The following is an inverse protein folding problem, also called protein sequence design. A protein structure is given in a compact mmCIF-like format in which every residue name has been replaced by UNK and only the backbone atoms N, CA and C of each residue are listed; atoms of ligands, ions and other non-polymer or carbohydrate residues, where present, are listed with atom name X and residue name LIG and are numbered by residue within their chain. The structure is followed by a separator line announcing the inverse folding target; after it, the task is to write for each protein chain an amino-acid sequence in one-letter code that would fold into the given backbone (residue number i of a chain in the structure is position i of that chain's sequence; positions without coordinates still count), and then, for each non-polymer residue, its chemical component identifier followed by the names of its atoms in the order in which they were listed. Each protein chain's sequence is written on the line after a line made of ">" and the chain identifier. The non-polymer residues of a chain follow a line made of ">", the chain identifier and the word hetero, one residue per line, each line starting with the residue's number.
data_IF_789637715043
#
_entry.id   IF_789637715043
#
_cell.length_a   1.000
_cell.length_b   1.000
_cell.length_c   1.000
_cell.angle_alpha   90.00
_cell.angle_beta   90.00
_cell.angle_gamma   90.00
#
_symmetry.space_group_name_H-M   'P 1'
#
loop_
_entity.id
_entity.type
_entity.pdbx_description
1 polymer ?
#
# COMPACT_ATOMS: atom_id res chain seq x y z
N UNK A 1 22.92 -2.06 -11.27
CA UNK A 1 22.06 -3.76 -10.62
C UNK A 1 23.17 -4.43 -10.69
N UNK A 2 23.82 -4.85 -11.74
CA UNK A 2 24.64 -5.81 -11.45
C UNK A 2 25.52 -6.15 -9.91
N UNK A 3 26.12 -5.08 -9.61
CA UNK A 3 27.08 -4.75 -9.11
C UNK A 3 26.35 -4.73 -7.28
N UNK A 4 25.08 -4.10 -7.65
CA UNK A 4 24.42 -4.24 -6.00
C UNK A 4 24.14 -5.60 -5.74
N UNK A 5 24.15 -6.37 -6.51
CA UNK A 5 23.28 -7.80 -6.46
C UNK A 5 24.31 -9.05 -6.66
N UNK A 6 25.71 -8.03 -6.44
CA UNK A 6 26.75 -9.56 -6.37
C UNK A 6 26.78 -9.69 -4.65
N UNK A 7 27.03 -11.29 -4.87
CA UNK A 7 27.11 -12.01 -3.54
C UNK A 7 25.64 -11.64 -2.67
N UNK A 8 24.69 -11.41 -3.59
CA UNK A 8 23.40 -11.30 -2.83
C UNK A 8 22.48 -12.56 -3.23
N UNK A 9 21.90 -13.15 -2.39
CA UNK A 9 21.35 -14.72 -2.40
C UNK A 9 19.90 -14.34 -2.37
N UNK A 10 19.07 -13.49 -2.18
CA UNK A 10 17.75 -12.71 -2.07
C UNK A 10 17.49 -11.38 -1.99
N UNK A 11 16.99 -11.24 -2.48
CA UNK A 11 16.64 -9.36 -2.88
C UNK A 11 14.79 -9.20 -3.02
N UNK A 12 14.79 -8.03 -2.57
CA UNK A 12 13.43 -7.19 -2.41
C UNK A 12 13.29 -6.28 -3.36
N UNK A 13 12.26 -6.24 -4.31
CA UNK A 13 11.92 -4.69 -5.31
C UNK A 13 10.74 -4.50 -4.91
N UNK A 14 11.18 -3.19 -4.38
CA UNK A 14 10.04 -2.34 -4.58
C UNK A 14 10.23 -0.82 -5.03
N UNK A 15 9.81 -0.88 -6.36
CA UNK A 15 9.81 0.10 -6.99
C UNK A 15 8.91 1.37 -6.85
N UNK A 16 9.63 2.57 -6.60
CA UNK A 16 8.46 4.05 -6.13
C UNK A 16 7.53 3.80 -7.28
N UNK A 17 6.20 4.83 -6.54
CA UNK A 17 4.64 4.58 -7.88
C UNK A 17 5.64 5.85 -8.88
N UNK A 18 5.79 5.43 -9.56
CA UNK A 18 6.52 6.74 -10.86
C UNK A 18 6.78 5.39 -12.28
N UNK A 19 6.76 6.70 -12.86
CA UNK A 19 7.26 6.04 -14.24
C UNK A 19 8.44 5.42 -14.58
N UNK A 20 8.52 4.51 -14.86
CA UNK A 20 9.71 3.28 -15.56
C UNK A 20 9.73 1.89 -14.70
N UNK A 21 8.54 1.70 -14.17
CA UNK A 21 7.89 0.53 -12.97
C UNK A 21 8.62 -0.78 -13.68
N UNK A 22 8.06 -1.13 -15.33
CA UNK A 22 8.45 -2.14 -15.93
C UNK A 22 9.90 -2.15 -16.69
N UNK A 23 10.21 -0.73 -17.22
CA UNK A 23 11.63 -1.19 -17.17
C UNK A 23 12.57 -1.49 -15.83
N UNK A 24 12.55 -0.83 -15.19
CA UNK A 24 12.84 -0.98 -13.96
C UNK A 24 13.34 -2.78 -13.52
N UNK A 25 12.00 -3.32 -13.60
CA UNK A 25 11.54 -5.12 -12.97
C UNK A 25 12.68 -5.36 -14.30
N UNK A 26 12.04 -5.25 -15.36
CA UNK A 26 13.42 -5.99 -16.78
C UNK A 26 14.77 -6.10 -16.05
N UNK A 27 15.17 -4.77 -16.08
CA UNK A 27 16.47 -4.56 -15.61
C UNK A 27 16.83 -4.85 -14.09
N UNK A 28 16.41 -5.04 -13.36
CA UNK A 28 16.48 -5.90 -12.48
C UNK A 28 16.13 -7.26 -12.69
N UNK A 29 15.33 -8.20 -13.41
CA UNK A 29 15.18 -9.36 -13.45
C UNK A 29 16.41 -9.84 -14.43
N UNK A 30 16.57 -9.13 -15.21
CA UNK A 30 18.00 -9.74 -16.00
C UNK A 30 19.34 -9.68 -15.21
N UNK A 31 19.35 -9.09 -13.76
CA UNK A 31 20.64 -8.87 -13.09
C UNK A 31 20.51 -10.20 -12.22
N UNK A 32 18.98 -10.00 -11.64
CA UNK A 32 18.77 -11.00 -10.23
C UNK A 32 18.82 -12.64 -11.12
N UNK A 33 18.78 -12.81 -12.57
CA UNK A 33 19.14 -14.25 -13.40
C UNK A 33 20.74 -14.29 -13.86
N UNK A 34 21.43 -13.21 -13.75
CA UNK A 34 23.02 -13.11 -14.09
C UNK A 34 23.35 -13.44 -12.74
N UNK A 35 23.01 -13.14 -11.57
CA UNK A 35 23.40 -13.56 -10.52
C UNK A 35 23.22 -14.36 -9.49
N UNK A 36 22.05 -15.14 -10.33
CA UNK A 36 21.37 -16.29 -9.76
C UNK A 36 21.04 -16.62 -8.78
N UNK A 37 20.22 -15.36 -8.50
CA UNK A 37 19.30 -15.59 -7.05
C UNK A 37 18.58 -16.75 -6.87
N UNK A 38 18.20 -16.60 -5.63
CA UNK A 38 17.21 -18.10 -5.13
C UNK A 38 15.98 -17.59 -5.13
N UNK A 39 15.51 -15.81 -4.43
CA UNK A 39 14.69 -15.52 -4.61
C UNK A 39 13.96 -13.84 -4.97
N UNK A 40 13.22 -13.69 -5.42
CA UNK A 40 12.94 -12.15 -5.33
C UNK A 40 11.64 -11.99 -4.59
N UNK A 41 11.18 -10.99 -3.67
CA UNK A 41 9.85 -10.89 -3.39
C UNK A 41 9.97 -9.31 -3.78
N UNK A 42 8.76 -9.42 -4.49
CA UNK A 42 8.31 -7.90 -5.14
C UNK A 42 6.73 -6.96 -4.76
N UNK A 43 7.54 -6.43 -4.50
CA UNK A 43 6.09 -5.37 -3.87
C UNK A 43 5.42 -5.21 -5.35
N UNK A 44 4.19 -5.82 -5.21
CA UNK A 44 3.01 -5.35 -6.21
C UNK A 44 1.56 -4.53 -5.74
N UNK A 45 0.64 -4.69 -6.63
CA UNK A 45 -0.31 -3.97 -6.22
C UNK A 45 -1.49 -4.83 -5.30
N UNK A 46 -2.25 -4.62 -4.63
CA UNK A 46 -3.65 -5.50 -4.65
C UNK A 46 -4.64 -6.03 -5.89
N UNK A 47 -4.68 -4.63 -6.62
CA UNK A 47 -5.51 -4.82 -8.31
C UNK A 47 -5.05 -5.22 -9.47
N UNK A 48 -3.38 -5.62 -9.12
CA UNK A 48 -2.84 -5.84 -10.23
C UNK A 48 -3.69 -6.95 -11.13
N UNK A 49 -3.67 -6.55 -12.27
CA UNK A 49 -4.45 -7.28 -13.16
C UNK A 49 -4.45 -7.19 -15.07
N UNK A 50 -4.08 -7.67 -16.16
CA UNK A 50 -4.06 -7.09 -17.29
C UNK A 50 -4.76 -5.73 -17.91
N UNK A 51 -6.01 -5.98 -17.18
CA UNK A 51 -7.30 -5.16 -17.52
C UNK A 51 -7.20 -3.80 -16.70
N UNK A 52 -6.19 -3.49 -16.29
CA UNK A 52 -6.55 -2.35 -15.20
C UNK A 52 -6.56 -1.06 -15.31
N UNK A 53 -7.84 -0.01 -15.40
CA UNK A 53 -8.26 1.33 -15.39
C UNK A 53 -6.84 2.05 -15.31
N UNK A 54 -6.19 1.80 -13.90
CA UNK A 54 -5.14 2.83 -14.18
C UNK A 54 -3.33 1.87 -14.55
N UNK A 55 -2.83 2.87 -15.33
CA UNK A 55 -1.84 2.62 -15.62
C UNK A 55 -0.32 2.42 -14.89
N UNK A 56 -0.76 2.71 -13.87
CA UNK A 56 0.39 2.31 -12.38
C UNK A 56 -0.32 0.64 -12.09
N UNK A 57 -1.68 0.50 -11.67
CA UNK A 57 -1.71 -0.91 -11.37
C UNK A 57 -1.54 -1.71 -12.39
N UNK A 58 -1.74 -1.79 -14.02
CA UNK A 58 -1.32 -2.27 -15.36
C UNK A 58 0.29 -2.45 -15.42
N UNK A 59 1.15 -1.80 -14.96
CA UNK A 59 2.41 -1.51 -14.78
C UNK A 59 2.99 -2.87 -13.52
N UNK A 60 1.91 -2.45 -12.23
CA UNK A 60 2.65 -3.82 -11.61
C UNK A 60 2.39 -5.11 -12.29
N UNK A 61 1.24 -5.54 -12.92
CA UNK A 61 1.07 -6.19 -13.62
C UNK A 61 1.91 -6.98 -14.33
N UNK A 62 2.34 -6.58 -15.25
CA UNK A 62 3.54 -6.37 -16.33
C UNK A 62 4.85 -6.36 -15.73
N UNK A 63 4.89 -6.19 -14.62
CA UNK A 63 6.29 -6.21 -13.69
C UNK A 63 6.05 -7.75 -13.06
N UNK A 64 5.03 -8.40 -12.43
CA UNK A 64 4.64 -9.52 -12.21
C UNK A 64 5.19 -10.27 -13.07
N UNK A 65 4.30 -9.71 -14.75
CA UNK A 65 5.07 -11.42 -15.71
C UNK A 65 6.40 -10.95 -16.11
N UNK A 66 7.23 -9.90 -16.19
CA UNK A 66 8.92 -9.97 -16.23
C UNK A 66 9.39 -10.89 -15.21
N UNK A 67 9.09 -10.64 -13.89
CA UNK A 67 9.80 -11.37 -12.71
C UNK A 67 9.15 -13.57 -13.61
N UNK A 68 8.16 -13.62 -13.62
CA UNK A 68 7.50 -14.75 -13.73
C UNK A 68 8.38 -15.51 -15.10
N UNK A 69 8.65 -14.53 -16.08
CA UNK A 69 9.28 -14.88 -17.36
C UNK A 69 10.40 -15.24 -16.85
N UNK A 70 11.23 -14.51 -15.90
CA UNK A 70 13.10 -14.22 -15.93
C UNK A 70 13.67 -15.66 -15.56
N UNK A 71 12.44 -16.68 -14.99
CA UNK A 71 13.01 -17.62 -14.47
C UNK A 71 14.10 -17.75 -13.24
N UNK A 72 13.63 -16.57 -12.54
CA UNK A 72 13.85 -16.41 -11.33
C UNK A 72 13.44 -16.78 -10.21
N UNK A 73 13.00 -17.80 -9.15
CA UNK A 73 12.09 -17.58 -7.68
C UNK A 73 11.74 -16.89 -7.80
N UNK A 74 10.18 -15.98 -7.58
CA UNK A 74 9.67 -14.96 -7.52
C UNK A 74 8.64 -15.13 -6.40
N UNK A 75 8.02 -14.42 -5.13
CA UNK A 75 6.91 -14.17 -4.66
C UNK A 75 6.63 -12.61 -4.61
N UNK A 76 5.34 -12.68 -5.41
CA UNK A 76 4.15 -11.29 -5.44
C UNK A 76 3.89 -11.06 -4.54
N UNK A 77 4.11 -9.70 -3.97
CA UNK A 77 3.46 -9.25 -2.37
C UNK A 77 2.32 -8.18 -3.10
N UNK A 78 0.73 -8.50 -2.71
CA UNK A 78 0.08 -7.37 -3.15
C UNK A 78 -0.41 -6.96 -2.06
N UNK A 79 -0.12 -5.62 -1.21
CA UNK A 79 -0.64 -4.93 -0.30
C UNK A 79 -1.67 -4.41 -1.00
N UNK A 80 -2.86 -3.93 -0.04
CA UNK A 80 -4.02 -3.21 -0.13
C UNK A 80 -3.39 -1.79 0.41
N UNK A 81 -4.80 -0.98 0.42
CA UNK A 81 -4.27 0.26 1.13
C UNK A 81 -3.50 0.72 2.00
N UNK A 82 -2.19 1.48 2.16
CA UNK A 82 -1.66 1.31 3.39
C UNK A 82 -2.17 2.26 4.86
N UNK A 83 -2.18 1.86 5.88
CA UNK A 83 -2.61 2.45 7.31
C UNK A 83 -1.80 4.38 7.46
N UNK A 84 -0.12 3.91 6.65
CA UNK A 84 0.39 5.45 6.47
C UNK A 84 -0.59 6.37 5.41
N UNK A 85 -1.51 6.00 4.95
CA UNK A 85 -2.29 7.15 4.56
C UNK A 85 -3.15 8.07 5.52
N UNK A 86 -2.90 7.29 7.11
CA UNK A 86 -3.60 8.83 8.04
C UNK A 86 -2.43 9.53 7.91
N UNK A 87 -1.15 9.69 7.82
CA UNK A 87 -0.40 10.31 8.30
C UNK A 87 -0.50 11.25 7.28
N UNK A 88 -0.99 11.17 5.83
CA UNK A 88 -0.94 11.97 4.74
C UNK A 88 -2.09 13.18 4.89
N UNK A 89 -3.17 12.06 5.30
CA UNK A 89 -3.85 13.69 5.78
C UNK A 89 -4.15 13.64 7.23
N UNK A 90 -3.33 13.52 7.90
CA UNK A 90 -3.07 14.09 9.74
C UNK A 90 -3.15 15.46 9.59
N UNK A 91 -2.89 16.47 8.91
CA UNK A 91 -3.37 17.96 8.45
C UNK A 91 -4.60 18.17 8.39
N UNK A 92 -5.88 17.26 7.86
CA UNK A 92 -7.02 17.78 7.78
C UNK A 92 -7.56 17.03 9.31
N UNK A 93 -6.87 16.03 9.68
CA UNK A 93 -7.52 15.45 11.05
C UNK A 93 -7.03 16.24 12.42
N UNK A 94 -5.67 17.11 12.20
CA UNK A 94 -5.48 18.14 13.06
C UNK A 94 -6.45 19.17 13.26
N UNK A 95 -7.36 19.55 11.55
CA UNK A 95 -8.16 20.49 11.14
C UNK A 95 -9.69 20.45 11.91
N UNK A 96 -9.85 19.00 12.34
CA UNK A 96 -10.84 18.48 12.73
C UNK A 96 -11.88 18.09 11.67
N UNK A 97 -11.39 17.10 10.65
CA UNK A 97 -12.12 16.61 9.42
C UNK A 97 -10.84 15.42 8.90
N UNK A 98 -12.06 14.33 8.51
CA UNK A 98 -11.35 13.27 7.89
C UNK A 98 -11.95 13.50 6.39
N UNK A 99 -10.74 14.18 5.53
CA UNK A 99 -11.22 14.02 4.65
C UNK A 99 -10.76 13.23 3.29
N UNK A 100 -11.32 12.54 2.23
CA UNK A 100 -10.56 11.78 1.59
C UNK A 100 -11.31 11.29 -0.03
N UNK A 101 -10.94 11.33 -0.99
CA UNK A 101 -11.29 11.35 -2.34
C UNK A 101 -12.27 9.98 -2.48
N UNK A 102 -12.35 9.21 -1.83
CA UNK A 102 -13.02 7.87 -2.03
C UNK A 102 -14.50 7.71 -1.30
N UNK A 103 -15.15 7.03 -1.95
CA UNK A 103 -17.24 6.90 -1.34
C UNK A 103 -17.22 6.62 -0.22
N UNK A 104 -17.79 7.05 0.19
CA UNK A 104 -18.35 6.70 1.71
C UNK A 104 -18.35 5.34 1.75
N UNK A 105 -18.87 4.40 1.61
CA UNK A 105 -19.17 2.88 1.35
C UNK A 105 -18.14 2.04 0.80
N UNK A 106 -17.66 2.41 -0.03
CA UNK A 106 -16.32 1.49 -0.19
C UNK A 106 -15.27 1.32 0.66
N UNK A 107 -15.10 -0.42 1.14
CA UNK A 107 -14.42 -0.88 1.73
C UNK A 107 -12.87 -1.30 0.92
N UNK A 108 -12.19 -1.19 1.86
CA UNK A 108 -10.59 -1.54 2.11
C UNK A 108 -10.53 -1.69 3.80
N UNK A 109 -9.21 -2.60 3.68
CA UNK A 109 -8.51 -3.25 5.07
C UNK A 109 -7.05 -2.40 5.03
N UNK A 110 -7.04 -1.51 5.76
CA UNK A 110 -5.89 -0.91 5.67
C UNK A 110 -4.45 -1.73 6.29
N UNK A 111 -3.76 -1.80 5.84
CA UNK A 111 -2.57 -2.80 6.32
C UNK A 111 -1.50 -2.08 6.91
N UNK A 112 -0.44 -1.90 7.52
CA UNK A 112 0.51 -1.37 8.23
C UNK A 112 1.74 -1.44 7.25
N UNK A 113 2.55 -1.05 6.85
CA UNK A 113 3.91 -1.09 6.27
C UNK A 113 4.75 -2.10 7.08
N UNK A 114 4.71 -1.77 8.45
CA UNK A 114 5.28 -2.87 9.11
C UNK A 114 5.31 -4.35 9.23
N UNK A 115 3.87 -4.39 8.65
CA UNK A 115 3.44 -5.71 8.32
C UNK A 115 3.40 -6.46 6.94
N UNK A 116 3.76 -5.80 6.12
CA UNK A 116 4.35 -6.30 4.89
C UNK A 116 5.58 -6.09 4.59
N UNK A 117 6.66 -5.46 5.71
CA UNK A 117 7.75 -5.59 6.16
C UNK A 117 8.38 -7.11 6.72
N UNK A 118 7.78 -7.55 7.96
CA UNK A 118 7.56 -8.67 8.26
C UNK A 118 7.55 -9.91 7.58
N UNK A 119 6.03 -9.56 6.65
CA UNK A 119 5.90 -10.88 5.39
C UNK A 119 6.88 -11.21 5.02
N UNK A 120 7.40 -9.91 4.40
CA UNK A 120 8.58 -10.30 3.58
C UNK A 120 9.64 -10.39 4.57
N UNK A 121 10.05 -10.25 5.28
CA UNK A 121 11.45 -11.04 6.00
C UNK A 121 10.93 -12.81 6.27
N UNK A 122 9.98 -12.91 6.63
CA UNK A 122 9.26 -14.33 7.19
C UNK A 122 9.21 -15.31 5.79
N UNK A 123 9.05 -14.36 4.34
CA UNK A 123 9.21 -15.20 3.59
C UNK A 123 10.56 -15.35 2.82
N UNK A 124 11.87 -14.29 3.35
CA UNK A 124 13.16 -14.41 2.82
C UNK A 124 13.52 -15.33 4.10
N UNK A 125 13.31 -15.78 5.19
CA UNK A 125 13.42 -16.66 6.10
C UNK A 125 13.17 -18.50 6.07
N UNK A 126 12.33 -18.62 4.73
CA UNK A 126 11.93 -19.98 4.21
C UNK A 126 11.24 -19.77 3.36
N UNK A 127 12.27 -19.64 2.05
CA UNK A 127 11.58 -19.50 0.71
C UNK A 127 11.35 -20.44 -0.01
N UNK A 128 11.63 -21.74 0.01
CA UNK A 128 10.94 -22.83 -0.37
C UNK A 128 9.59 -22.71 -0.92
N UNK A 129 8.72 -22.10 0.29
CA UNK A 129 7.16 -22.86 0.49
C UNK A 129 6.48 -21.43 -0.34
N UNK A 130 7.48 -20.22 -0.49
CA UNK A 130 6.41 -19.36 -1.19
C UNK A 130 6.99 -18.94 -2.44
N UNK A 131 8.07 -19.68 -3.00
CA UNK A 131 8.59 -19.24 -4.66
C UNK A 131 7.32 -19.77 -5.20
N UNK A 132 6.95 -18.67 -5.87
CA UNK A 132 5.99 -18.90 -7.03
C UNK A 132 4.54 -18.26 -6.68
N UNK A 133 4.74 -17.85 -5.30
CA UNK A 133 3.34 -17.34 -4.95
C UNK A 133 2.95 -16.18 -5.18
N UNK A 134 1.67 -15.86 -4.90
CA UNK A 134 1.06 -14.41 -4.82
C UNK A 134 0.38 -14.27 -4.09
N UNK A 135 0.54 -13.13 -2.54
CA UNK A 135 0.01 -13.10 -1.58
C UNK A 135 -0.80 -11.88 -1.64
N UNK A 136 -2.41 -11.70 -1.47
CA UNK A 136 -3.01 -10.87 -1.02
C UNK A 136 -2.85 -10.10 0.18
N UNK A 137 -2.27 -8.89 0.53
CA UNK A 137 -1.96 -8.70 2.43
C UNK A 137 -2.86 -7.58 2.10
N UNK A 138 -3.74 -7.97 3.55
CA UNK A 138 -4.70 -6.80 4.34
C UNK A 138 -4.31 -6.61 5.41
N UNK A 139 -4.67 -5.57 6.04
CA UNK A 139 -4.69 -5.36 7.12
C UNK A 139 -5.97 -6.35 8.18
N UNK A 140 -6.09 -6.00 9.29
CA UNK A 140 -6.29 -7.39 10.08
C UNK A 140 -8.38 -6.90 9.71
N UNK A 141 -8.79 -5.99 9.70
CA UNK A 141 -9.62 -5.51 9.71
C UNK A 141 -10.86 -4.59 8.50
N UNK A 142 -11.54 -5.06 7.75
CA UNK A 142 -12.07 -3.89 6.57
C UNK A 142 -13.25 -3.18 7.39
N UNK A 143 -13.02 -2.30 6.44
CA UNK A 143 -13.89 -0.97 6.91
C UNK A 143 -14.61 -0.27 5.22
N UNK A 144 -15.44 0.28 5.55
CA UNK A 144 -16.18 1.44 4.47
C UNK A 144 -14.80 2.94 4.98
N UNK A 145 -15.28 3.58 4.25
CA UNK A 145 -14.52 4.78 4.65
C UNK A 145 -15.22 5.70 5.84
N UNK A 146 -16.38 5.61 5.90
CA UNK A 146 -17.45 6.11 6.96
C UNK A 146 -16.75 5.09 7.96
N UNK A 147 -16.48 3.82 7.84
CA UNK A 147 -16.25 3.48 9.03
C UNK A 147 -15.08 3.66 9.90
N UNK A 148 -14.27 3.42 8.59
CA UNK A 148 -12.32 4.31 9.16
C UNK A 148 -12.82 5.49 9.66
N UNK A 149 -13.40 6.39 9.24
CA UNK A 149 -13.37 7.57 10.06
C UNK A 149 -14.09 7.78 11.58
N UNK A 150 -14.69 6.72 11.64
CA UNK A 150 -15.68 6.52 12.88
C UNK A 150 -14.86 5.95 13.62
N UNK A 151 -13.72 4.92 13.17
CA UNK A 151 -12.72 4.33 14.15
C UNK A 151 -11.97 5.48 14.53
N UNK A 152 -11.26 6.39 13.79
CA UNK A 152 -10.55 7.35 13.91
C UNK A 152 -10.83 8.52 14.87
N UNK A 153 -12.15 8.72 14.88
CA UNK A 153 -12.68 9.48 16.01
C UNK A 153 -12.85 8.96 17.26
N UNK A 154 -13.22 7.54 17.16
CA UNK A 154 -13.20 6.94 18.39
C UNK A 154 -12.09 6.87 19.15
N UNK A 155 -10.60 6.92 18.43
CA UNK A 155 -9.28 6.30 18.75
C UNK A 155 -8.50 8.02 19.41
N UNK A 156 -8.89 8.82 18.43
CA UNK A 156 -8.41 10.38 18.82
C UNK A 156 -9.40 10.84 19.90
N UNK A 157 -10.92 10.37 20.15
CA UNK A 157 -11.69 11.35 20.81
C UNK A 157 -12.08 12.61 20.60
N UNK A 158 -11.83 13.06 19.05
CA UNK A 158 -12.42 13.75 18.57
C UNK A 158 -13.41 13.61 17.61
N UNK A 159 -14.61 15.04 17.37
CA UNK A 159 -15.39 14.87 16.28
C UNK A 159 -14.55 15.18 14.92
N UNK A 160 -14.84 13.76 14.54
CA UNK A 160 -14.23 14.05 12.91
C UNK A 160 -15.26 13.48 11.63
N UNK A 161 -15.67 13.84 11.31
CA UNK A 161 -16.82 13.85 10.18
C UNK A 161 -15.85 13.08 9.08
N UNK A 162 -16.77 12.60 8.62
CA UNK A 162 -16.19 11.48 7.01
C UNK A 162 -16.61 12.71 5.85
N UNK A 163 -15.79 13.41 5.21
CA UNK A 163 -16.11 14.24 3.99
C UNK A 163 -15.16 13.55 2.80
N UNK A 164 -16.25 13.52 1.94
CA UNK A 164 -15.44 13.41 0.41
C UNK A 164 -15.34 14.57 -0.30
N UNK A 165 -14.13 14.44 -0.52
CA UNK A 165 -13.59 15.66 -1.54
C UNK A 165 -13.35 15.31 -2.87
N UNK A 166 -13.01 15.82 -3.54
CA UNK A 166 -12.78 15.75 -5.36
C UNK A 166 -11.33 15.13 -4.83
N UNK A 167 -10.25 14.47 -6.29
CA UNK A 167 -9.29 13.98 -6.29
C UNK A 167 -8.52 14.64 -6.24
N UNK A 168 -8.51 16.21 -7.53
CA UNK A 168 -7.79 17.39 -7.49
C UNK A 168 -7.53 18.30 -5.94
N UNK A 169 -8.75 17.83 -5.25
CA UNK A 169 -8.54 18.93 -3.88
C UNK A 169 -7.77 17.90 -2.68
N UNK A 170 -8.01 16.74 -2.85
CA UNK A 170 -6.87 15.54 -2.23
C UNK A 170 -5.49 15.59 -2.60
N UNK A 171 -4.94 15.85 -4.07
CA UNK A 171 -3.74 15.83 -4.39
C UNK A 171 -3.07 17.58 -4.40
N UNK A 172 -3.90 18.60 -4.02
CA UNK A 172 -3.46 19.21 -4.07
C UNK A 172 -2.53 19.85 -2.68
N UNK A 173 -3.88 19.17 -1.63
CA UNK A 173 -3.46 19.44 -0.66
C UNK A 173 -2.36 18.54 0.18
N UNK A 174 -1.91 17.55 -0.42
CA UNK A 174 -0.52 17.13 -0.26
C UNK A 174 0.64 17.26 -1.27
N UNK A 175 0.50 18.11 -2.16
CA UNK A 175 1.70 18.78 -2.81
C UNK A 175 1.88 18.42 -4.35
N UNK A 176 0.58 17.79 -4.90
CA UNK A 176 0.55 16.59 -6.00
C UNK A 176 -0.38 16.91 -6.99
N UNK A 177 -0.66 17.78 -7.08
CA UNK A 177 -1.85 18.65 -8.39
C UNK A 177 -1.41 18.54 -9.68
N UNK A 178 -0.04 18.68 -9.61
CA UNK A 178 0.49 18.02 -11.04
C UNK A 178 0.55 17.38 -11.62
N UNK A 179 0.73 16.26 -10.91
CA UNK A 179 0.84 15.23 -10.76
C UNK A 179 -0.13 14.10 -11.86
N UNK A 180 -0.50 14.21 -13.30
CA UNK A 180 -1.25 14.25 -13.92
C UNK A 180 -1.20 12.31 -13.90
N UNK A 181 -0.28 11.93 -13.72
CA UNK A 181 -0.90 10.25 -13.58
C UNK A 181 -1.27 9.96 -12.01
N UNK A 182 -0.85 10.56 -11.13
CA UNK A 182 -1.68 10.08 -9.72
C UNK A 182 -3.45 10.32 -10.03
N UNK A 183 -3.60 11.79 -10.67
CA UNK A 183 -4.70 12.12 -10.85
C UNK A 183 -5.80 11.26 -11.04
N UNK A 184 -4.89 10.47 -12.64
CA UNK A 184 -5.70 9.44 -13.45
C UNK A 184 -5.81 8.18 -12.46
N UNK A 185 -4.83 7.94 -11.70
CA UNK A 185 -4.61 6.55 -10.81
C UNK A 185 -5.66 6.77 -9.30
N UNK A 186 -6.09 8.02 -9.01
CA UNK A 186 -6.99 8.03 -7.97
C UNK A 186 -8.28 7.92 -8.45
N UNK A 187 -8.63 8.50 -9.39
CA UNK A 187 -10.06 8.36 -10.32
C UNK A 187 -9.97 7.16 -10.59
N UNK A 188 -9.14 6.26 -11.08
CA UNK A 188 -9.34 5.04 -11.19
C UNK A 188 -9.17 3.52 -10.43
N UNK A 189 -8.49 4.02 -8.93
CA UNK A 189 -9.08 3.61 -7.28
C UNK A 189 -10.26 3.81 -7.15
N UNK A 190 -11.26 4.88 -7.50
CA UNK A 190 -12.22 5.38 -6.85
C UNK A 190 -13.36 4.12 -7.31
N UNK A 191 -13.08 4.02 -8.74
CA UNK A 191 -13.75 2.71 -9.61
C UNK A 191 -13.70 1.98 -9.07
N UNK A 192 -12.68 1.26 -8.81
CA UNK A 192 -12.16 -0.48 -8.64
C UNK A 192 -12.74 -0.03 -6.72
N UNK A 193 -12.46 0.28 -5.94
CA UNK A 193 -13.26 0.55 -5.32
C UNK A 193 -14.31 0.30 -4.98
N UNK A 194 -15.36 0.91 -5.58
CA UNK A 194 -16.70 0.90 -6.28
C UNK A 194 -17.13 -0.34 -6.69
N UNK A 195 -16.46 -0.84 -7.25
CA UNK A 195 -16.43 -2.45 -7.84
C UNK A 195 -16.18 -3.76 -6.90
N UNK A 196 -15.81 -2.99 -5.78
CA UNK A 196 -15.63 -3.74 -4.42
C UNK A 196 -14.10 -4.56 -4.85
N UNK A 197 -13.16 -3.89 -5.46
CA UNK A 197 -12.06 -4.80 -5.75
C UNK A 197 -10.60 -4.61 -4.87
N UNK A 198 -11.28 -3.97 -3.69
CA UNK A 198 -10.43 -3.93 -2.67
C UNK A 198 -11.18 -4.55 -1.68
N UNK A 199 -12.06 -5.01 -1.41
CA UNK A 199 -13.24 -5.84 0.02
C UNK A 199 -12.08 -7.05 -0.25
N UNK A 200 -12.57 -7.39 1.04
CA UNK A 200 -12.36 -8.17 2.14
C UNK A 200 -10.96 -8.40 2.90
N UNK A 201 -10.51 -9.29 3.64
CA UNK A 201 -9.62 -9.35 4.39
C UNK A 201 -8.92 -10.65 3.97
N UNK A 202 -7.64 -10.59 3.99
CA UNK A 202 -6.89 -11.93 3.78
C UNK A 202 -5.69 -12.62 5.14
N UNK A 203 -5.98 -13.78 5.04
CA UNK A 203 -5.18 -14.69 6.35
C UNK A 203 -3.85 -14.65 6.03
N UNK A 204 -3.30 -14.44 4.67
CA UNK A 204 -1.98 -14.77 3.69
C UNK A 204 -0.70 -14.43 5.01
N UNK A 205 -1.05 -12.78 5.65
CA UNK A 205 0.10 -11.95 6.36
C UNK A 205 0.11 -12.68 7.86
N UNK A 206 -1.42 -12.69 8.22
CA UNK A 206 -0.84 -13.79 9.80
C UNK A 206 -0.80 -15.30 10.21
N UNK A 207 -0.74 -15.67 8.47
CA UNK A 207 -0.52 -17.36 8.68
C UNK A 207 1.35 -17.29 8.29
N UNK A 208 1.53 -16.42 7.32
CA UNK A 208 3.09 -16.15 7.20
C UNK A 208 3.63 -15.77 8.53
N UNK A 209 3.61 -14.39 9.23
CA UNK A 209 4.13 -13.61 10.13
C UNK A 209 4.13 -14.95 11.47
N UNK A 210 2.96 -15.56 11.41
CA UNK A 210 2.60 -16.28 13.00
C UNK A 210 2.02 -15.19 13.99
N UNK A 211 1.63 -14.04 13.78
CA UNK A 211 1.33 -12.96 14.63
C UNK A 211 0.30 -12.24 14.50
N UNK A 212 -0.70 -11.41 14.69
CA UNK A 212 -1.96 -11.04 14.82
C UNK A 212 -1.04 -9.73 13.88
N UNK A 213 -1.99 -9.40 13.28
CA UNK A 213 -1.47 -7.87 12.38
C UNK A 213 -1.92 -6.91 13.13
N UNK A 214 -1.52 -5.50 12.69
CA UNK A 214 -1.87 -3.96 13.28
C UNK A 214 -2.77 -3.18 12.58
N UNK A 215 -4.24 -3.08 13.96
CA UNK A 215 -5.24 -2.27 13.85
C UNK A 215 -4.82 -1.24 13.58
N UNK A 216 -5.71 -0.57 12.81
CA UNK A 216 -6.00 1.02 12.85
C UNK A 216 -5.74 1.58 14.35
N UNK A 217 -6.00 1.46 15.03
CA UNK A 217 -6.20 1.67 16.71
C UNK A 217 -4.51 1.89 17.14
N UNK A 218 -4.18 0.38 16.67
CA UNK A 218 -2.23 0.80 17.49
C UNK A 218 -1.97 1.63 16.51
N UNK A 219 -1.89 1.63 15.33
CA UNK A 219 -1.08 2.56 14.61
C UNK A 219 -1.19 3.97 14.98
N UNK A 220 -2.43 4.36 15.02
CA UNK A 220 -2.75 5.68 15.63
C UNK A 220 -2.03 5.83 17.30
N UNK A 221 -2.40 5.21 17.81
CA UNK A 221 -1.70 5.13 19.22
C UNK A 221 -0.30 5.11 19.12
N UNK A 222 0.31 4.62 17.84
CA UNK A 222 2.44 4.06 17.84
C UNK A 222 2.74 5.89 17.22
N UNK A 223 1.53 6.55 16.36
CA UNK A 223 2.11 7.51 15.85
C UNK A 223 1.35 8.86 16.27
N UNK A 224 0.68 9.10 17.41
CA UNK A 224 -0.60 9.72 18.00
C UNK A 224 0.42 11.61 18.06
N UNK A 225 1.32 11.81 18.19
CA UNK A 225 2.18 12.89 17.69
C UNK A 225 1.71 13.57 16.41
N UNK A 226 1.64 12.87 15.49
CA UNK A 226 1.11 12.94 14.20
C UNK A 226 -0.09 13.61 14.26
N UNK A 227 -1.18 13.13 15.09
CA UNK A 227 -2.48 13.96 15.09
C UNK A 227 -2.74 15.09 16.46
N UNK A 228 -2.23 15.06 16.81
CA UNK A 228 -1.95 15.76 18.21
C UNK A 228 -2.28 17.46 17.36
N UNK A 229 -2.76 18.51 18.44
CA UNK A 229 -3.22 19.99 17.82
C UNK A 229 -1.99 20.69 18.49
N UNK A 230 -1.22 21.64 17.47
CA UNK A 230 -0.52 21.92 18.31
C UNK A 230 -1.27 22.96 19.37
N UNK A 231 -0.64 23.98 20.35
CA UNK A 231 -1.13 24.68 21.46
C UNK A 231 -2.33 25.49 20.39
N UNK A 232 -3.98 25.42 21.17
CA UNK A 232 -4.81 26.41 20.88
C UNK A 232 -3.86 27.65 21.00
N UNK A 233 -4.11 28.36 19.85
CA UNK A 233 -3.60 30.02 19.62
C UNK A 233 -4.91 30.74 20.74
N UNK A 234 -4.77 30.86 22.07
CA UNK A 234 -5.15 31.73 22.94
C UNK A 234 -5.32 33.04 22.21
N UNK A 235 -6.97 33.08 21.82
CA UNK A 235 -7.67 34.38 21.32
C UNK A 235 -6.61 35.19 22.77
N UNK A 236 -6.22 36.62 21.98
CA UNK A 236 -5.49 37.81 22.06
C UNK A 236 -6.65 38.88 22.00
#
# INVERSE_FOLDING_TARGET
>A
MRAALDGVQRAYFNCPVADGLVEAAVMFAQAAKEQKLELIVNMSHFQSRPVARSKTTQNHWLAEQVFDWSGVPTTHLRPTVFAQRLLYISGFIRNGRYAMPFNRDSRVAPIAGRDVALTAAKIFASPEKHAGQTYRLTGPVEYSHQELAAEVCRVLGKDLPFEQITVSTFLESIGLLNDTAKLKHFEAMIIDQQEGLLAGVSDAAPNITGQPLVTVEEFINENRSAFGLGPAKSAS
#
